data_IF_951509381107
#
_entry.id   IF_951509381107
#
_cell.length_a   1.000
_cell.length_b   1.000
_cell.length_c   1.000
_cell.angle_alpha   90.00
_cell.angle_beta   90.00
_cell.angle_gamma   90.00
#
_symmetry.space_group_name_H-M   'P 1'
#
loop_
_entity.id
_entity.type
_entity.pdbx_description
1 polymer ?
#
# COMPACT_ATOMS: atom_id res chain seq x y z
N UNK A 1 -27.53 27.97 -6.48
CA UNK A 1 -26.20 28.24 -6.59
C UNK A 1 -26.30 26.51 -7.21
N UNK A 2 -25.43 26.68 -8.63
CA UNK A 2 -25.67 25.55 -9.29
C UNK A 2 -24.66 24.06 -8.19
N UNK A 3 -25.09 23.23 -8.10
CA UNK A 3 -24.44 22.27 -7.10
C UNK A 3 -23.02 21.55 -8.24
N UNK A 4 -22.20 22.01 -7.88
CA UNK A 4 -21.03 21.53 -9.16
C UNK A 4 -20.76 20.00 -8.71
N UNK A 5 -21.38 19.18 -9.00
CA UNK A 5 -20.93 17.71 -8.80
C UNK A 5 -19.92 17.62 -9.51
N UNK A 6 -18.57 17.64 -8.63
CA UNK A 6 -17.40 16.96 -9.36
C UNK A 6 -17.43 15.43 -9.68
N UNK A 7 -17.21 15.10 -10.69
CA UNK A 7 -17.05 13.76 -10.84
C UNK A 7 -16.64 13.34 -9.64
N UNK A 8 -17.49 11.78 -9.25
CA UNK A 8 -16.65 11.13 -8.56
C UNK A 8 -14.90 10.47 -8.78
N UNK A 9 -14.42 10.26 -7.94
CA UNK A 9 -13.17 9.96 -8.30
C UNK A 9 -13.25 8.58 -7.65
N UNK A 10 -12.48 7.68 -8.71
CA UNK A 10 -12.64 6.02 -8.79
C UNK A 10 -10.89 6.03 -7.99
N UNK A 11 -10.98 4.88 -6.83
CA UNK A 11 -10.29 4.60 -6.51
C UNK A 11 -9.47 2.92 -6.27
N UNK A 12 -8.04 2.67 -6.43
CA UNK A 12 -7.86 1.19 -6.70
C UNK A 12 -6.62 0.59 -5.62
N UNK A 13 -6.54 0.11 -4.83
CA UNK A 13 -5.98 -0.56 -3.96
C UNK A 13 -5.07 -2.08 -4.32
N UNK A 14 -3.95 -1.74 -4.51
CA UNK A 14 -3.28 -3.21 -5.56
C UNK A 14 -2.65 -4.08 -3.84
N UNK A 15 -2.69 -4.68 -3.71
CA UNK A 15 -1.72 -5.51 -2.39
C UNK A 15 -1.88 -6.92 -1.89
N UNK A 16 -1.52 -7.07 -0.94
CA UNK A 16 -1.75 -7.99 -0.17
C UNK A 16 -2.47 -7.85 1.38
N UNK A 17 -2.43 -8.94 2.53
CA UNK A 17 -2.85 -9.09 3.68
C UNK A 17 -3.11 -7.14 4.48
N UNK A 18 -1.83 -6.68 4.05
CA UNK A 18 -1.64 -5.19 4.62
C UNK A 18 -2.78 -4.14 3.85
N UNK A 19 -2.66 -4.59 2.61
CA UNK A 19 -4.19 -3.83 1.73
C UNK A 19 -5.66 -4.17 2.24
N UNK A 20 -5.83 -5.48 2.34
CA UNK A 20 -6.90 -5.67 2.78
C UNK A 20 -7.52 -5.87 4.29
N UNK A 21 -6.56 -5.30 4.81
CA UNK A 21 -7.04 -4.92 6.48
C UNK A 21 -7.23 -6.65 6.80
N UNK A 22 -5.84 -7.44 6.91
CA UNK A 22 -5.93 -8.67 7.74
C UNK A 22 -6.35 -8.59 9.24
N UNK A 23 -7.44 -9.05 10.03
CA UNK A 23 -7.93 -8.69 11.39
C UNK A 23 -8.26 -7.95 11.91
N UNK A 24 -9.16 -6.33 10.88
CA UNK A 24 -9.75 -5.74 11.32
C UNK A 24 -10.72 -5.68 10.50
N UNK A 25 -11.81 -4.90 11.25
CA UNK A 25 -12.94 -4.52 10.26
C UNK A 25 -12.54 -3.98 8.76
N UNK A 26 -13.74 -4.10 7.57
CA UNK A 26 -13.63 -3.36 6.73
C UNK A 26 -13.23 -2.16 6.64
N UNK A 27 -14.36 -1.15 7.55
CA UNK A 27 -13.94 0.36 7.69
C UNK A 27 -12.25 1.00 8.42
N UNK A 28 -11.86 -0.07 8.91
CA UNK A 28 -10.24 0.35 9.63
C UNK A 28 -9.43 0.09 8.48
N UNK A 29 -9.77 -1.36 7.77
CA UNK A 29 -8.41 -1.01 6.91
C UNK A 29 -7.69 0.65 6.01
N UNK A 30 -6.31 0.15 5.96
CA UNK A 30 -6.11 1.47 5.13
C UNK A 30 -6.79 1.91 3.83
N UNK A 31 -7.03 1.40 3.01
CA UNK A 31 -7.58 1.83 2.32
C UNK A 31 -9.41 2.20 2.26
N UNK A 32 -10.05 2.12 3.07
CA UNK A 32 -11.24 2.58 3.52
C UNK A 32 -11.17 3.59 3.93
N UNK A 33 -9.89 3.61 5.41
CA UNK A 33 -9.80 4.73 6.03
C UNK A 33 -9.43 5.98 5.19
N UNK A 34 -8.50 5.48 4.36
CA UNK A 34 -7.93 6.50 3.40
C UNK A 34 -9.41 6.83 2.77
N UNK A 35 -10.29 6.71 2.04
CA UNK A 35 -10.95 6.90 1.68
C UNK A 35 -12.10 7.71 1.89
N UNK A 36 -12.32 7.53 3.72
CA UNK A 36 -12.81 8.49 4.53
C UNK A 36 -12.01 9.45 4.59
N UNK A 37 -11.18 9.92 4.72
CA UNK A 37 -10.30 11.10 5.29
C UNK A 37 -10.26 11.65 3.63
N UNK A 38 -10.30 11.13 2.68
CA UNK A 38 -10.28 11.97 0.97
C UNK A 38 -11.74 12.45 0.91
N UNK A 39 -12.82 12.24 1.63
CA UNK A 39 -13.85 12.44 1.29
C UNK A 39 -14.71 13.94 2.06
N UNK A 40 -13.34 14.27 2.71
CA UNK A 40 -13.75 15.37 3.78
C UNK A 40 -13.24 16.59 2.92
N UNK A 41 -13.01 16.56 1.33
CA UNK A 41 -11.90 17.40 0.85
C UNK A 41 -12.50 16.81 -0.60
N UNK A 42 -12.26 15.56 -1.22
CA UNK A 42 -12.66 15.06 -2.46
C UNK A 42 -13.67 14.57 -2.63
N UNK A 43 -14.63 14.15 -3.93
CA UNK A 43 -15.66 12.97 -3.91
C UNK A 43 -15.09 11.94 -4.49
N UNK A 44 -14.95 10.94 -3.40
CA UNK A 44 -14.28 9.77 -3.18
C UNK A 44 -14.79 8.34 -3.91
N UNK A 45 -15.15 7.73 -4.60
CA UNK A 45 -15.95 6.13 -4.21
C UNK A 45 -15.83 5.58 -3.13
N UNK A 46 -15.94 4.03 -2.95
CA UNK A 46 -15.46 3.26 -1.75
C UNK A 46 -14.19 2.47 -2.71
N UNK A 47 -13.17 2.13 -2.23
CA UNK A 47 -12.24 1.64 -2.93
C UNK A 47 -12.38 0.65 -3.93
N UNK A 48 -11.92 0.09 -4.48
CA UNK A 48 -11.67 -1.40 -5.49
C UNK A 48 -10.51 -1.74 -5.17
N UNK A 49 -10.87 -2.93 -3.90
CA UNK A 49 -9.55 -3.76 -3.39
C UNK A 49 -9.05 -4.68 -4.49
N UNK A 50 -7.89 -5.01 -4.46
CA UNK A 50 -7.51 -6.33 -5.52
C UNK A 50 -5.83 -6.95 -4.45
N UNK A 51 -6.22 -7.50 -3.83
CA UNK A 51 -5.54 -7.76 -2.42
C UNK A 51 -5.80 -9.35 -2.05
N UNK A 52 -4.99 -10.16 -1.19
CA UNK A 52 -5.08 -11.01 -0.84
C UNK A 52 -3.88 -11.78 0.44
N UNK A 53 -4.41 -12.19 1.43
CA UNK A 53 -3.33 -12.26 2.14
C UNK A 53 -2.20 -13.44 1.87
N UNK A 54 -0.55 -13.32 2.17
CA UNK A 54 0.67 -14.31 1.38
C UNK A 54 0.35 -14.04 -0.26
N UNK A 55 0.04 -12.88 -0.83
CA UNK A 55 0.63 -12.46 -1.99
C UNK A 55 1.52 -11.79 -2.15
N UNK A 56 2.93 -12.20 -3.17
CA UNK A 56 4.13 -11.62 -3.46
C UNK A 56 3.53 -11.06 -5.06
N UNK A 57 4.56 -10.54 -5.32
CA UNK A 57 4.44 -9.93 -6.29
C UNK A 57 3.89 -10.46 -7.91
N UNK A 58 4.31 -11.48 -7.98
CA UNK A 58 3.73 -12.40 -9.13
C UNK A 58 2.66 -13.09 -8.88
N UNK A 59 1.79 -13.48 -8.04
CA UNK A 59 0.18 -13.78 -7.13
C UNK A 59 -0.13 -12.66 -7.36
N UNK A 60 -0.22 -11.55 -7.22
CA UNK A 60 -0.70 -9.93 -7.75
C UNK A 60 -1.50 -9.90 -8.66
N UNK A 61 0.44 -9.82 -9.59
CA UNK A 61 0.35 -9.79 -11.10
C UNK A 61 -0.87 -11.06 -11.66
N UNK A 62 -0.61 -11.91 -11.70
CA UNK A 62 -1.77 -13.23 -12.13
C UNK A 62 -2.73 -12.91 -11.48
N UNK A 63 -3.43 -12.53 -10.35
CA UNK A 63 -4.88 -11.65 -10.43
C UNK A 63 -5.17 -10.93 -10.80
N UNK A 64 -4.77 -9.77 -11.00
CA UNK A 64 -4.88 -8.60 -11.84
C UNK A 64 -5.18 -8.85 -13.36
N UNK A 65 -4.70 -9.90 -13.77
CA UNK A 65 -4.94 -10.43 -14.99
C UNK A 65 -6.28 -10.97 -15.32
N UNK A 66 -7.05 -11.82 -14.32
CA UNK A 66 -7.76 -12.42 -13.95
C UNK A 66 -9.11 -11.78 -13.76
N UNK A 67 -9.22 -10.86 -12.99
CA UNK A 67 -9.80 -9.83 -12.56
C UNK A 67 -9.75 -8.86 -13.74
N UNK A 68 -11.15 -9.13 -14.64
CA UNK A 68 -11.11 -7.77 -15.83
C UNK A 68 -11.47 -6.11 -15.21
N UNK A 69 -10.83 -5.46 -14.63
CA UNK A 69 -10.78 -4.54 -14.26
C UNK A 69 -11.18 -3.27 -14.74
N UNK A 70 -12.24 -2.49 -15.13
CA UNK A 70 -12.66 -1.70 -16.60
C UNK A 70 -12.43 -0.27 -16.16
N UNK A 71 -12.08 0.23 -16.64
CA UNK A 71 -11.63 1.58 -17.49
C UNK A 71 -10.48 2.50 -16.35
N UNK A 72 -10.67 3.55 -16.44
CA UNK A 72 -9.33 3.95 -15.56
C UNK A 72 -9.29 4.34 -13.94
N UNK A 73 -8.50 4.52 -13.01
CA UNK A 73 -8.87 5.01 -11.99
C UNK A 73 -8.20 6.61 -11.40
N UNK A 74 -8.37 7.27 -10.19
CA UNK A 74 -8.09 8.63 -10.07
C UNK A 74 -7.32 8.61 -9.18
N UNK A 75 -6.97 7.08 -8.57
CA UNK A 75 -6.02 7.17 -7.72
C UNK A 75 -5.73 5.37 -7.15
N UNK A 76 -4.68 5.19 -7.65
CA UNK A 76 -4.13 4.03 -7.45
C UNK A 76 -3.06 3.39 -6.53
N UNK A 77 -3.15 3.03 -5.68
CA UNK A 77 -1.92 2.45 -4.78
C UNK A 77 -1.77 1.29 -4.59
N UNK A 78 -0.51 1.35 -4.53
CA UNK A 78 0.59 -0.05 -4.58
C UNK A 78 1.24 -0.20 -3.22
N UNK A 79 0.91 -1.22 -2.56
CA UNK A 79 1.22 -1.82 -1.51
C UNK A 79 1.78 -3.41 -1.30
N UNK A 80 2.98 -4.06 -1.76
CA UNK A 80 3.31 -5.01 -1.88
C UNK A 80 4.60 -5.47 -1.76
N UNK A 81 4.76 -6.36 -1.56
CA UNK A 81 6.48 -6.95 -1.75
C UNK A 81 7.37 -7.62 0.07
N UNK A 82 6.55 -8.01 0.77
CA UNK A 82 6.61 -8.44 2.61
C UNK A 82 6.84 -10.00 2.19
N UNK A 83 5.62 -10.41 1.45
CA UNK A 83 5.71 -11.86 1.36
C UNK A 83 6.70 -12.64 0.48
N UNK A 84 7.30 -11.59 -1.25
CA UNK A 84 8.47 -11.84 -1.21
C UNK A 84 9.82 -11.81 -0.99
N UNK A 85 10.14 -10.89 0.44
CA UNK A 85 10.66 -11.08 1.61
C UNK A 85 10.65 -12.27 2.94
N UNK A 86 9.46 -11.79 2.94
CA UNK A 86 9.15 -13.25 4.01
C UNK A 86 9.58 -14.37 3.80
N UNK A 87 9.23 -14.87 2.21
CA UNK A 87 9.48 -15.85 1.70
C UNK A 87 11.37 -16.38 0.62
N UNK A 88 11.86 -15.47 1.56
CA UNK A 88 13.51 -15.46 0.94
C UNK A 88 13.23 -15.37 -0.25
N UNK A 89 12.53 -14.49 -1.16
CA UNK A 89 12.41 -14.33 -2.90
C UNK A 89 13.84 -13.64 -3.04
N UNK A 90 14.63 -13.95 -4.58
CA UNK A 90 15.62 -13.02 -5.11
C UNK A 90 15.05 -11.61 -5.05
N UNK A 91 15.94 -10.69 -5.03
CA UNK A 91 15.79 -9.38 -4.75
C UNK A 91 15.95 -8.81 -6.30
N UNK A 92 16.70 -9.07 -7.17
CA UNK A 92 16.69 -8.90 -8.60
C UNK A 92 14.97 -9.54 -9.18
N UNK A 93 14.73 -10.72 -8.72
CA UNK A 93 13.31 -10.97 -9.36
C UNK A 93 12.54 -10.06 -9.08
N UNK A 94 11.95 -9.42 -7.25
CA UNK A 94 11.33 -8.69 -6.94
C UNK A 94 11.49 -7.04 -7.79
N UNK A 95 12.27 -6.74 -8.02
CA UNK A 95 12.61 -5.72 -8.78
C UNK A 95 11.96 -5.65 -9.95
N UNK A 96 12.06 -6.53 -10.91
CA UNK A 96 11.59 -7.27 -12.38
C UNK A 96 10.34 -6.83 -11.96
N UNK A 97 9.73 -7.91 -11.00
CA UNK A 97 7.99 -8.18 -11.21
C UNK A 97 7.67 -6.75 -10.55
N UNK A 98 7.72 -5.85 -9.09
CA UNK A 98 7.19 -5.00 -8.92
C UNK A 98 7.54 -4.08 -10.14
N UNK A 99 8.08 -3.81 -10.55
CA UNK A 99 8.43 -2.96 -12.21
C UNK A 99 7.36 -3.24 -12.66
N UNK A 100 7.05 -3.91 -13.19
CA UNK A 100 6.07 -4.62 -13.92
C UNK A 100 4.47 -4.61 -13.46
N UNK A 101 4.30 -4.75 -12.26
CA UNK A 101 3.36 -4.17 -11.47
C UNK A 101 3.17 -2.69 -11.65
N UNK A 102 4.23 -2.08 -11.16
CA UNK A 102 4.00 -0.58 -11.31
C UNK A 102 3.67 0.25 -12.63
N UNK A 103 4.13 -0.47 -13.95
CA UNK A 103 3.88 -0.09 -14.90
C UNK A 103 2.34 -0.82 -15.14
N UNK A 104 1.78 -1.74 -14.30
CA UNK A 104 0.44 -1.79 -14.37
C UNK A 104 -0.37 -0.88 -13.93
N UNK A 105 -0.10 -0.39 -12.35
CA UNK A 105 -0.58 0.48 -11.93
C UNK A 105 -0.97 1.91 -12.86
N UNK A 106 0.28 2.46 -13.21
CA UNK A 106 0.09 3.57 -14.46
C UNK A 106 -0.75 3.35 -15.21
N UNK A 107 -0.65 2.06 -15.78
CA UNK A 107 -2.01 1.89 -16.85
C UNK A 107 -3.43 1.65 -16.49
N UNK A 108 -3.70 1.52 -15.17
CA UNK A 108 -4.52 1.56 -14.66
C UNK A 108 -5.31 3.04 -14.39
N UNK A 109 -4.22 4.12 -13.90
CA UNK A 109 -4.26 5.26 -13.94
C UNK A 109 -4.28 6.43 -15.27
N UNK A 110 -4.62 5.66 -16.42
CA UNK A 110 -4.71 6.11 -17.55
C UNK A 110 -3.51 6.72 -17.86
N UNK A 111 -1.86 6.04 -17.28
CA UNK A 111 -0.89 6.83 -17.67
C UNK A 111 -0.52 8.23 -16.74
N UNK A 112 -1.81 8.47 -16.42
CA UNK A 112 -1.30 9.59 -15.14
C UNK A 112 -0.32 9.08 -13.63
N UNK A 113 1.19 9.71 -13.83
CA UNK A 113 1.85 9.11 -12.82
C UNK A 113 1.28 10.27 -11.71
N UNK A 114 1.10 11.03 -11.44
CA UNK A 114 0.41 11.72 -10.53
C UNK A 114 -0.79 10.74 -9.83
N UNK A 115 -1.70 9.84 -10.14
CA UNK A 115 -2.76 9.54 -9.80
C UNK A 115 -2.10 8.11 -9.31
N UNK A 116 -0.65 7.91 -9.43
CA UNK A 116 -0.38 6.35 -8.48
C UNK A 116 0.50 6.69 -7.40
N UNK A 117 0.59 5.72 -6.01
CA UNK A 117 1.06 6.30 -5.20
C UNK A 117 1.64 4.98 -4.61
N UNK A 118 3.12 4.59 -4.38
CA UNK A 118 3.65 3.30 -4.32
C UNK A 118 3.73 3.88 -2.61
N UNK A 119 2.79 2.45 -1.70
CA UNK A 119 3.32 2.32 0.01
C UNK A 119 4.59 1.50 0.01
N UNK A 120 5.14 1.82 1.23
CA UNK A 120 6.33 1.00 1.68
C UNK A 120 5.86 0.17 2.18
N UNK A 121 6.39 -1.45 2.39
CA UNK A 121 6.20 -2.59 3.21
C UNK A 121 6.14 -2.61 4.70
N UNK A 122 5.86 -2.65 5.97
CA UNK A 122 5.64 -2.27 6.94
C UNK A 122 7.36 -3.51 7.59
N UNK A 123 7.73 -3.00 8.68
CA UNK A 123 8.87 -4.24 9.30
C UNK A 123 8.09 -5.02 10.08
N UNK A 124 7.73 -6.50 9.87
CA UNK A 124 7.01 -7.13 11.08
C UNK A 124 8.24 -7.74 11.98
N UNK A 125 9.15 -7.45 11.74
CA UNK A 125 10.59 -7.91 12.78
C UNK A 125 10.51 -7.64 14.28
N UNK A 126 9.60 -6.14 14.34
CA UNK A 126 9.15 -5.71 15.61
C UNK A 126 8.07 -6.22 15.92
N UNK A 127 7.27 -6.88 15.43
CA UNK A 127 6.08 -7.31 15.75
C UNK A 127 6.39 -8.44 17.13
N UNK A 128 4.53 -9.20 17.76
CA UNK A 128 4.92 -10.16 18.38
C UNK A 128 5.07 -11.54 17.71
N UNK A 129 4.65 -11.67 16.70
CA UNK A 129 4.97 -12.78 15.30
C UNK A 129 6.66 -12.64 15.24
N UNK A 130 7.27 -11.47 14.90
CA UNK A 130 8.36 -11.31 14.55
C UNK A 130 9.32 -12.22 15.55
N UNK A 131 9.07 -11.23 17.29
CA UNK A 131 9.60 -11.83 18.10
C UNK A 131 9.57 -13.40 18.31
N UNK A 132 8.48 -14.18 17.88
CA UNK A 132 7.88 -15.36 18.26
C UNK A 132 8.67 -16.42 17.14
N UNK A 133 9.52 -15.41 16.00
CA UNK A 133 9.96 -16.74 14.72
C UNK A 133 11.48 -16.43 15.43
N UNK A 134 12.25 -17.95 14.82
CA UNK A 134 13.30 -18.48 14.94
C UNK A 134 13.99 -17.46 14.45
N UNK A 135 14.20 -16.18 13.60
CA UNK A 135 14.34 -15.49 12.69
C UNK A 135 15.30 -14.40 13.07
N UNK A 136 16.46 -13.66 12.53
CA UNK A 136 17.46 -12.76 13.18
C UNK A 136 16.60 -11.65 12.95
N UNK A 137 15.84 -10.84 14.07
CA UNK A 137 15.17 -9.55 13.83
C UNK A 137 15.80 -8.42 13.08
N UNK A 138 16.43 -8.13 13.68
CA UNK A 138 17.79 -7.35 12.82
C UNK A 138 18.19 -7.45 11.34
N UNK A 139 18.07 -8.89 11.19
CA UNK A 139 18.31 -9.03 9.66
C UNK A 139 17.11 -9.07 8.80
N UNK A 140 15.39 -9.08 9.82
CA UNK A 140 14.48 -9.02 8.74
C UNK A 140 14.56 -7.15 8.49
N UNK A 141 14.63 -6.65 9.72
CA UNK A 141 14.64 -5.37 9.58
C UNK A 141 15.61 -4.96 8.20
N UNK A 142 16.46 -5.12 7.86
CA UNK A 142 17.69 -4.72 6.51
C UNK A 142 16.78 -5.35 5.42
N UNK A 143 15.97 -6.53 5.23
CA UNK A 143 16.28 -7.24 4.48
C UNK A 143 14.53 -6.11 3.77
N UNK A 144 13.83 -5.89 5.03
CA UNK A 144 12.48 -5.06 5.02
C UNK A 144 13.43 -3.62 4.06
N UNK A 145 14.06 -2.97 4.66
CA UNK A 145 14.84 -1.29 4.54
C UNK A 145 15.30 -1.60 3.06
N UNK A 146 15.82 -3.04 2.56
CA UNK A 146 16.48 -3.49 1.14
C UNK A 146 15.51 -3.31 0.28
N UNK A 147 14.26 -4.16 0.73
CA UNK A 147 12.73 -4.12 -0.24
C UNK A 147 12.21 -2.65 -0.90
N UNK A 148 12.12 -2.32 0.48
CA UNK A 148 12.04 -0.86 0.36
C UNK A 148 12.62 0.25 -0.53
N UNK A 149 14.05 0.04 -0.52
CA UNK A 149 14.89 0.53 -1.18
C UNK A 149 14.91 0.16 -2.59
N UNK A 150 14.88 -0.77 -3.10
CA UNK A 150 14.09 -1.33 -4.64
C UNK A 150 12.83 -0.56 -5.01
N UNK A 151 11.78 -0.77 -4.20
CA UNK A 151 10.18 -0.04 -4.37
C UNK A 151 10.71 1.38 -4.59
N UNK A 152 11.57 2.06 -3.87
CA UNK A 152 11.31 3.41 -3.89
C UNK A 152 12.13 3.83 -5.19
N UNK A 153 13.42 3.12 -5.53
CA UNK A 153 14.47 3.40 -6.59
C UNK A 153 13.42 3.21 -7.87
N UNK A 154 12.62 1.89 -8.04
CA UNK A 154 11.68 1.64 -9.45
C UNK A 154 10.78 3.17 -9.52
N UNK A 155 10.02 3.44 -8.42
CA UNK A 155 9.18 4.70 -8.22
C UNK A 155 9.65 6.10 -8.83
N UNK A 156 10.85 6.13 -7.86
CA UNK A 156 11.60 7.63 -8.52
C UNK A 156 11.90 7.09 -10.04
N UNK A 157 12.42 6.35 -10.38
CA UNK A 157 12.78 6.35 -12.11
C UNK A 157 11.35 6.93 -12.57
N UNK A 158 10.25 6.56 -12.43
CA UNK A 158 9.21 7.00 -13.28
C UNK A 158 8.50 8.08 -12.59
N UNK A 159 9.21 8.78 -11.82
CA UNK A 159 8.15 9.72 -11.60
C UNK A 159 6.94 9.83 -10.28
N UNK A 160 6.78 8.55 -9.63
CA UNK A 160 5.84 7.90 -9.13
C UNK A 160 6.49 8.71 -7.54
N UNK A 161 5.27 8.73 -6.95
CA UNK A 161 5.07 8.97 -5.28
C UNK A 161 5.63 7.83 -4.89
N UNK A 162 6.51 7.55 -3.74
CA UNK A 162 6.95 6.52 -2.74
C UNK A 162 6.37 7.64 -1.49
N UNK A 163 5.70 6.76 -0.46
CA UNK A 163 5.33 7.03 0.83
C UNK A 163 5.24 5.86 1.64
N UNK A 164 6.22 6.68 2.44
CA UNK A 164 7.38 5.70 3.70
C UNK A 164 6.77 5.53 5.02
N UNK A 165 5.93 4.15 5.30
CA UNK A 165 5.38 4.11 6.41
C UNK A 165 5.81 3.65 6.86
N UNK A 166 7.47 2.69 6.66
CA UNK A 166 7.87 1.58 7.68
C UNK A 166 8.38 2.30 9.23
N UNK A 167 9.38 3.47 8.98
CA UNK A 167 9.33 4.26 10.82
C UNK A 167 8.27 4.05 11.18
N UNK A 168 7.26 4.62 11.02
CA UNK A 168 6.58 4.36 11.47
C UNK A 168 5.76 2.73 11.91
N UNK A 169 5.38 1.94 11.52
CA UNK A 169 5.44 0.98 11.62
C UNK A 169 6.21 0.40 12.51
N UNK A 170 7.55 0.53 12.59
CA UNK A 170 8.40 0.26 13.45
C UNK A 170 8.00 0.77 15.31
N UNK A 171 7.12 1.83 15.05
CA UNK A 171 7.08 2.30 16.45
C UNK A 171 6.45 1.07 17.32
N UNK A 172 5.47 -0.13 16.54
CA UNK A 172 4.51 -0.91 17.14
C UNK A 172 5.73 -1.66 18.31
N UNK A 173 7.19 -1.94 18.11
CA UNK A 173 7.66 -2.36 19.21
C UNK A 173 7.63 -2.43 20.64
N UNK A 174 6.82 -0.63 20.84
CA UNK A 174 7.05 -0.28 21.95
C UNK A 174 5.30 0.42 22.18
N UNK A 175 4.39 -0.01 21.29
CA UNK A 175 3.05 0.53 21.11
C UNK A 175 2.61 -0.64 20.99
N UNK A 176 1.58 -1.99 21.37
CA UNK A 176 1.15 -3.10 21.38
C UNK A 176 -0.34 -2.83 20.94
N UNK A 177 -0.76 -0.96 21.24
CA UNK A 177 -2.46 -1.16 20.26
C UNK A 177 -1.94 -1.01 18.77
N UNK A 178 -0.77 -0.76 18.40
CA UNK A 178 -0.76 -0.65 17.09
C UNK A 178 -0.55 -2.07 15.70
N UNK A 179 -0.62 -3.14 16.81
CA UNK A 179 -0.84 -4.24 15.89
C UNK A 179 -2.07 -4.96 16.66
N UNK A 180 -2.84 -6.14 15.87
CA UNK A 180 -3.86 -6.74 16.16
C UNK A 180 -3.63 -8.09 16.84
N UNK A 181 -4.43 -8.49 17.50
CA UNK A 181 -4.44 -9.93 18.19
C UNK A 181 -3.61 -11.16 17.63
N UNK A 182 -3.79 -11.48 16.40
CA UNK A 182 -2.71 -12.34 15.96
C UNK A 182 -1.03 -11.96 15.91
N UNK A 183 -0.93 -10.65 16.22
CA UNK A 183 0.31 -10.49 16.46
C UNK A 183 1.36 -9.85 15.24
N UNK A 184 0.97 -9.68 14.12
CA UNK A 184 1.44 -9.11 13.01
C UNK A 184 1.09 -8.27 12.33
N UNK A 185 -0.51 -8.05 12.07
CA UNK A 185 -0.88 -7.10 11.25
C UNK A 185 -1.02 -5.82 11.80
N UNK A 186 -1.33 -4.76 11.08
CA UNK A 186 -1.61 -4.08 11.73
C UNK A 186 -2.81 -3.18 12.30
N UNK A 187 -3.04 -2.56 13.27
CA UNK A 187 -4.49 -2.74 13.79
C UNK A 187 -5.43 -1.36 13.06
N UNK A 188 -6.35 -1.05 13.68
CA UNK A 188 -6.85 -0.15 12.92
C UNK A 188 -6.78 1.48 12.94
N UNK A 189 -5.69 1.63 14.05
CA UNK A 189 -4.99 2.60 14.31
C UNK A 189 -3.76 2.84 13.93
N UNK A 190 -3.09 1.85 13.41
CA UNK A 190 -1.80 1.37 12.26
C UNK A 190 -2.18 2.06 11.16
N UNK A 191 -3.24 1.96 10.67
CA UNK A 191 -3.65 1.77 9.25
C UNK A 191 -4.50 3.28 9.43
N UNK A 192 -4.55 4.04 10.55
CA UNK A 192 -5.14 5.06 10.15
C UNK A 192 -4.26 6.05 9.99
N UNK A 193 -3.11 6.04 10.50
CA UNK A 193 -1.45 6.82 10.67
C UNK A 193 -1.41 6.76 8.80
N UNK A 194 -1.46 5.32 8.19
CA UNK A 194 -0.64 4.93 7.12
C UNK A 194 -1.68 6.19 6.04
N UNK A 195 -2.80 6.18 6.28
CA UNK A 195 -3.61 6.42 5.55
C UNK A 195 -4.02 8.53 5.31
N UNK A 196 -3.43 8.34 6.63
CA UNK A 196 -2.99 9.87 7.03
C UNK A 196 -2.06 10.56 5.74
N UNK A 197 -0.55 9.71 5.80
CA UNK A 197 0.26 10.05 4.95
C UNK A 197 -0.15 10.11 3.59
N UNK A 198 -0.58 8.99 2.88
CA UNK A 198 -0.91 8.97 1.56
C UNK A 198 -1.66 9.97 1.22
N UNK A 199 -2.90 10.32 2.08
CA UNK A 199 -3.76 10.98 1.94
C UNK A 199 -2.92 12.65 1.29
N UNK A 200 -2.14 12.75 2.60
CA UNK A 200 -1.45 14.36 2.12
C UNK A 200 -0.66 14.24 0.23
N UNK A 201 -0.08 13.11 0.46
CA UNK A 201 0.48 13.15 -0.90
C UNK A 201 -0.58 12.85 -2.24
N UNK A 202 -1.40 12.85 -1.96
CA UNK A 202 -2.45 12.28 -3.07
C UNK A 202 -3.08 13.76 -3.19
N UNK A 203 -3.70 14.54 -1.84
CA UNK A 203 -4.55 15.92 -1.75
C UNK A 203 -3.13 16.93 -2.59
N UNK A 204 -2.07 16.61 -2.39
CA UNK A 204 -1.32 17.73 -2.86
C UNK A 204 -0.85 17.44 -4.42
N UNK A 205 -0.73 16.45 -4.97
CA UNK A 205 -1.18 16.04 -6.38
C UNK A 205 -2.05 16.45 -7.09
N UNK A 206 -3.36 16.19 -6.38
CA UNK A 206 -4.67 16.13 -7.12
C UNK A 206 -5.07 17.98 -7.09
N UNK A 207 -4.11 18.85 -6.07
CA UNK A 207 -4.96 20.10 -6.34
C UNK A 207 -3.71 20.92 -7.06
N UNK A 208 -2.68 20.43 -7.13
CA UNK A 208 -1.58 20.82 -8.38
C UNK A 208 -2.07 20.53 -9.85
N UNK A 209 -3.06 19.39 -9.98
CA UNK A 209 -3.45 19.28 -11.57
C UNK A 209 -4.78 19.74 -11.97
N UNK A 210 -5.29 20.55 -11.36
CA UNK A 210 -6.48 21.90 -11.40
C UNK A 210 -6.09 23.04 -11.41
#
# INVERSE_FOLDING_TARGET
MPNNFKKPLRYLALGDSYTIGECVSYDECFPAQLTAILKETLNVLPPIIIAKTGWTTDELAANIKTNALQGQYDIVTLLIGVNNQYRGRDTANYRKEFSILLDTAIKFAGNNIKHVFVVSIPDWGVTPFGAASERDLSQISKEIDWFNSIARWVSQQRGITFVDITPHSRTAKNEASLITTDGLHPSGKMYQYWAKQVSLHIQQKLKNSR
#
